data_IF_143926099199
#
_entry.id   IF_143926099199
#
_cell.length_a   1.000
_cell.length_b   1.000
_cell.length_c   1.000
_cell.angle_alpha   90.00
_cell.angle_beta   90.00
_cell.angle_gamma   90.00
#
_symmetry.space_group_name_H-M   'P 1'
#
loop_
_entity.id
_entity.type
_entity.pdbx_description
1 polymer ?
#
# COMPACT_ATOMS: atom_id res chain seq x y z
N UNK A 1 -14.90 11.69 14.24
CA UNK A 1 -14.52 12.60 13.28
C UNK A 1 -14.91 12.56 12.00
N UNK A 2 -15.35 11.50 11.53
CA UNK A 2 -15.48 11.28 9.95
C UNK A 2 -17.08 11.06 10.03
N UNK A 3 -17.82 11.62 8.97
CA UNK A 3 -19.41 11.15 8.95
C UNK A 3 -19.86 9.53 9.13
N UNK A 4 -20.38 9.08 9.49
CA UNK A 4 -20.73 7.47 8.96
C UNK A 4 -21.05 7.42 7.57
N UNK A 5 -20.81 6.60 6.75
CA UNK A 5 -20.83 6.29 5.55
C UNK A 5 -20.49 6.98 4.32
N UNK A 6 -19.56 8.09 4.96
CA UNK A 6 -18.85 8.70 3.78
C UNK A 6 -17.84 8.22 2.39
N UNK A 7 -17.53 6.78 2.49
CA UNK A 7 -16.92 5.93 1.85
C UNK A 7 -18.24 5.35 1.06
N UNK A 8 -19.57 5.40 1.95
CA UNK A 8 -20.60 4.69 0.69
C UNK A 8 -20.81 4.96 -0.97
N UNK A 9 -20.56 3.46 -1.35
CA UNK A 9 -20.48 3.22 -3.30
C UNK A 9 -18.90 3.56 -3.28
N UNK A 10 -18.28 3.77 -2.38
CA UNK A 10 -16.50 3.32 -2.87
C UNK A 10 -16.32 2.10 -2.88
N UNK A 11 -15.16 1.78 -3.99
CA UNK A 11 -14.47 0.19 -3.91
C UNK A 11 -13.33 0.10 -4.08
N UNK A 12 -12.84 -0.30 -2.78
CA UNK A 12 -11.40 0.35 -2.60
C UNK A 12 -10.40 -0.74 -2.50
N UNK A 13 -9.36 -0.99 -3.21
CA UNK A 13 -8.02 -1.80 -3.23
C UNK A 13 -7.27 -1.76 -2.38
N UNK A 14 -6.53 -2.29 -1.76
CA UNK A 14 -5.31 -1.84 -0.53
C UNK A 14 -4.32 -2.90 -1.01
N UNK A 15 -3.45 -3.04 -0.82
CA UNK A 15 -2.26 -4.17 -0.98
C UNK A 15 -1.53 -4.14 -0.07
N UNK A 16 -1.28 -5.35 0.32
CA UNK A 16 -0.34 -5.63 1.38
C UNK A 16 -1.81 -5.39 3.09
N UNK A 17 -2.68 -5.50 2.60
CA UNK A 17 -4.36 -5.53 3.51
C UNK A 17 -4.18 -6.02 4.49
N UNK A 18 -3.51 -7.50 4.61
CA UNK A 18 -3.45 -8.51 5.79
C UNK A 18 -3.14 -8.44 7.07
N UNK A 19 -1.80 -7.33 6.90
CA UNK A 19 -1.70 -6.95 8.41
C UNK A 19 -0.69 -5.39 8.52
N UNK A 20 -0.40 -4.82 9.43
CA UNK A 20 0.03 -3.82 9.75
C UNK A 20 -0.88 -2.69 9.06
N UNK A 21 -0.06 -1.52 8.86
CA UNK A 21 -0.61 -0.56 8.29
C UNK A 21 -2.06 -0.31 7.18
N UNK A 22 -1.78 -1.70 6.22
CA UNK A 22 -2.47 -2.01 5.50
C UNK A 22 -4.02 -2.62 6.20
N UNK A 23 -3.63 -3.53 6.65
CA UNK A 23 -5.06 -4.24 7.74
C UNK A 23 -5.56 -2.70 8.62
N UNK A 24 -5.09 -2.24 9.19
CA UNK A 24 -6.07 -0.69 9.68
C UNK A 24 -6.52 0.52 9.03
N UNK A 25 -5.62 0.48 7.38
CA UNK A 25 -6.46 1.46 5.99
C UNK A 25 -7.55 0.55 5.83
N UNK A 26 -7.64 -0.73 5.69
CA UNK A 26 -8.77 -1.46 5.58
C UNK A 26 -9.97 -1.67 6.20
N UNK A 27 -9.59 -1.41 7.13
CA UNK A 27 -10.63 -1.71 8.68
C UNK A 27 -11.55 -0.26 8.65
N UNK A 28 -10.54 0.48 8.96
CA UNK A 28 -11.29 2.40 8.63
C UNK A 28 -11.97 2.03 7.57
N UNK A 29 -11.65 1.72 6.58
CA UNK A 29 -12.29 2.18 5.03
C UNK A 29 -13.92 1.33 5.01
N UNK A 30 -13.36 0.36 5.69
CA UNK A 30 -14.79 -0.50 5.81
C UNK A 30 -15.97 0.16 6.58
N UNK A 31 -15.34 0.55 7.77
CA UNK A 31 -16.18 1.22 8.84
C UNK A 31 -16.75 2.55 8.21
N UNK A 32 -16.40 2.68 7.76
CA UNK A 32 -17.08 4.07 6.79
C UNK A 32 -17.48 3.69 5.77
N UNK A 33 -18.25 2.54 5.04
CA UNK A 33 -18.99 2.26 4.36
C UNK A 33 -18.59 2.29 3.30
N UNK A 34 -16.86 1.32 2.82
CA UNK A 34 -16.76 1.21 1.56
C UNK A 34 -16.62 -0.19 1.39
N UNK A 35 -16.80 -1.18 0.11
CA UNK A 35 -16.66 -2.34 -0.04
C UNK A 35 -14.87 -1.99 -0.39
N UNK A 36 -14.35 -3.22 0.54
CA UNK A 36 -12.39 -2.98 0.52
C UNK A 36 -12.46 -4.15 -0.16
N UNK A 37 -11.43 -3.83 -0.52
CA UNK A 37 -10.70 -5.49 -1.01
C UNK A 37 -8.94 -5.34 -0.89
N UNK A 38 -8.52 -6.62 -0.10
CA UNK A 38 -7.23 -6.85 -0.17
C UNK A 38 -6.83 -7.60 -0.72
N UNK A 39 -5.32 -7.09 -1.13
CA UNK A 39 -4.25 -8.28 -1.44
C UNK A 39 -3.16 -8.91 -0.89
N UNK A 40 -2.67 -9.83 -1.14
CA UNK A 40 -1.54 -10.75 -0.64
C UNK A 40 -0.88 -11.39 -0.86
N UNK A 41 0.42 -12.26 -0.42
CA UNK A 41 0.50 -13.56 -0.86
C UNK A 41 0.13 -14.83 -0.03
N UNK A 42 -0.24 -14.36 1.05
CA UNK A 42 -0.75 -15.46 2.29
C UNK A 42 -1.93 -15.28 2.53
N UNK A 43 -2.75 -16.01 1.80
CA UNK A 43 -4.40 -15.95 1.78
C UNK A 43 -4.93 -17.04 3.31
N UNK A 44 -4.08 -17.51 3.90
CA UNK A 44 -5.15 -17.70 5.75
C UNK A 44 -4.27 -16.06 6.25
N UNK A 45 -3.37 -15.67 5.97
CA UNK A 45 -3.55 -14.11 6.83
C UNK A 45 -4.72 -13.11 6.18
N UNK A 46 -4.75 -13.10 4.80
CA UNK A 46 -6.03 -12.42 3.98
C UNK A 46 -7.36 -12.66 5.26
N UNK A 47 -7.82 -13.95 5.39
CA UNK A 47 -8.87 -14.71 5.81
C UNK A 47 -8.82 -14.67 6.90
N UNK A 48 -8.04 -14.24 7.68
CA UNK A 48 -8.34 -14.02 9.30
C UNK A 48 -8.62 -12.33 9.02
N UNK A 49 -8.01 -11.21 8.26
CA UNK A 49 -7.94 -9.81 8.29
C UNK A 49 -9.76 -9.89 8.21
N UNK A 50 -10.26 -10.66 6.35
CA UNK A 50 -11.42 -10.47 6.01
C UNK A 50 -12.27 -10.93 7.27
N UNK A 51 -12.38 -12.06 7.99
CA UNK A 51 -13.11 -12.63 9.09
C UNK A 51 -12.72 -11.50 10.42
N UNK A 52 -12.35 -10.70 10.45
CA UNK A 52 -12.24 -9.69 11.52
C UNK A 52 -13.32 -8.22 11.30
N UNK A 53 -12.35 -7.99 9.73
CA UNK A 53 -13.18 -6.81 9.59
C UNK A 53 -14.96 -6.98 9.62
N UNK A 54 -15.53 -8.17 9.16
CA UNK A 54 -16.48 -8.72 8.74
C UNK A 54 -17.32 -9.15 9.84
N UNK A 55 -16.84 -9.72 10.91
CA UNK A 55 -17.47 -9.64 12.24
C UNK A 55 -17.63 -8.08 12.79
N UNK A 56 -16.88 -7.32 12.86
CA UNK A 56 -17.16 -5.62 12.78
C UNK A 56 -18.51 -5.68 11.86
N UNK A 57 -18.73 -6.11 11.20
CA UNK A 57 -19.35 -5.48 10.27
C UNK A 57 -19.18 -4.72 8.89
N UNK A 58 -17.64 -4.93 8.51
CA UNK A 58 -17.49 -3.92 7.19
C UNK A 58 -17.53 -5.28 5.98
N UNK A 59 -17.56 -4.67 4.99
CA UNK A 59 -17.64 -5.41 3.82
C UNK A 59 -16.36 -5.78 3.12
N UNK A 60 -15.88 -6.97 3.17
CA UNK A 60 -14.29 -7.07 2.66
C UNK A 60 -14.31 -8.08 1.96
N UNK A 61 -13.12 -8.51 0.85
CA UNK A 61 -12.55 -9.40 0.59
C UNK A 61 -11.22 -9.73 0.24
N UNK A 62 -11.18 -10.74 0.34
CA UNK A 62 -9.52 -10.85 0.10
C UNK A 62 -8.91 -11.77 -1.15
N UNK A 63 -8.05 -11.55 -1.67
CA UNK A 63 -7.24 -12.07 -3.28
C UNK A 63 -6.02 -12.41 -2.97
N UNK A 64 -5.20 -13.84 -2.43
CA UNK A 64 -4.03 -14.43 -2.77
C UNK A 64 -3.74 -13.62 -4.05
N UNK A 65 -2.55 -12.78 -4.16
CA UNK A 65 -2.13 -12.35 -5.35
C UNK A 65 -0.33 -12.00 -5.03
N UNK A 66 0.90 -12.45 -5.99
CA UNK A 66 1.83 -12.02 -6.06
C UNK A 66 1.97 -10.32 -6.89
N UNK A 67 1.84 -9.25 -5.88
CA UNK A 67 1.96 -7.81 -7.31
C UNK A 67 2.97 -8.06 -7.87
N UNK A 68 4.39 -8.75 -8.06
CA UNK A 68 5.08 -8.84 -8.92
C UNK A 68 5.13 -9.44 -10.07
N UNK A 69 3.90 -10.03 -10.30
CA UNK A 69 3.63 -10.86 -11.38
C UNK A 69 2.41 -9.82 -11.90
N UNK A 70 3.28 -9.62 -13.18
CA UNK A 70 1.66 -8.39 -13.80
C UNK A 70 0.20 -9.31 -14.54
N UNK A 71 0.70 -10.53 -14.61
CA UNK A 71 -0.41 -11.24 -15.44
C UNK A 71 -1.41 -11.79 -13.75
N UNK A 72 -1.11 -11.97 -12.69
CA UNK A 72 -1.40 -12.34 -11.34
C UNK A 72 -2.26 -10.87 -10.60
N UNK A 73 -1.56 -9.45 -11.02
CA UNK A 73 -2.26 -8.91 -10.78
C UNK A 73 -4.13 -8.32 -12.01
N UNK A 74 -3.95 -8.57 -13.36
CA UNK A 74 -4.56 -8.53 -14.09
C UNK A 74 -5.49 -9.30 -13.58
N UNK A 75 -5.45 -10.70 -13.26
CA UNK A 75 -6.34 -11.46 -13.32
C UNK A 75 -7.29 -11.18 -12.23
N UNK A 76 -6.49 -10.74 -11.30
CA UNK A 76 -7.11 -10.62 -9.72
C UNK A 76 -8.00 -9.43 -9.67
N UNK A 77 -7.45 -8.23 -10.79
CA UNK A 77 -8.07 -6.97 -11.00
C UNK A 77 -9.72 -7.35 -12.06
N UNK A 78 -9.42 -8.14 -12.62
CA UNK A 78 -10.46 -8.73 -13.41
C UNK A 78 -11.58 -9.36 -12.95
N UNK A 79 -10.93 -10.51 -11.65
CA UNK A 79 -11.87 -10.86 -10.79
C UNK A 79 -12.45 -9.74 -9.93
N UNK A 80 -12.08 -8.66 -9.43
CA UNK A 80 -12.29 -7.62 -8.61
C UNK A 80 -13.87 -6.80 -9.59
N UNK A 81 -13.61 -6.78 -10.53
CA UNK A 81 -14.27 -5.64 -12.07
C UNK A 81 -15.74 -6.83 -11.95
N UNK A 82 -15.35 -7.69 -11.83
CA UNK A 82 -16.54 -8.65 -12.62
C UNK A 82 -17.51 -9.09 -11.33
N UNK A 83 -17.11 -8.81 -10.22
CA UNK A 83 -17.26 -9.32 -8.88
C UNK A 83 -18.36 -8.18 -8.39
N UNK A 84 -18.15 -6.70 -8.97
CA UNK A 84 -19.16 -5.62 -8.76
C UNK A 84 -18.82 -4.05 -9.51
N UNK A 85 -18.21 -4.27 -10.26
CA UNK A 85 -17.94 -3.39 -10.91
C UNK A 85 -16.40 -2.43 -10.82
N UNK A 86 -16.42 -1.24 -11.40
CA UNK A 86 -15.09 -0.93 -11.01
C UNK A 86 -14.75 -0.42 -9.89
N UNK A 87 -13.26 -0.33 -9.54
CA UNK A 87 -12.45 0.49 -8.53
C UNK A 87 -13.00 1.41 -8.25
N UNK A 88 -12.86 2.17 -7.44
CA UNK A 88 -13.06 3.58 -7.18
C UNK A 88 -11.77 4.34 -6.51
N UNK A 89 -10.88 2.86 -5.64
CA UNK A 89 -9.93 3.62 -5.24
C UNK A 89 -8.58 2.42 -5.08
N UNK A 90 -7.51 2.90 -5.32
CA UNK A 90 -6.04 1.87 -5.16
C UNK A 90 -5.33 2.34 -3.84
N UNK A 91 -5.07 1.42 -3.08
CA UNK A 91 -3.84 2.02 -1.82
C UNK A 91 -2.76 1.55 -2.46
N UNK A 92 -1.90 1.60 -2.85
CA UNK A 92 -0.30 0.76 -3.18
C UNK A 92 0.33 1.01 -1.40
N UNK A 93 0.17 0.09 -0.55
CA UNK A 93 0.92 -0.11 0.53
C UNK A 93 1.40 -0.91 0.29
N UNK A 94 1.65 -2.48 -0.13
CA UNK A 94 2.65 -3.30 0.09
C UNK A 94 4.11 -3.02 -0.10
N UNK A 95 4.69 -3.29 0.70
CA UNK A 95 6.40 -2.98 0.91
C UNK A 95 6.90 -4.05 1.07
N UNK A 96 8.12 -4.45 1.36
CA UNK A 96 9.61 -5.14 1.92
C UNK A 96 10.25 -4.10 1.90
N UNK A 97 11.25 -4.45 2.94
CA UNK A 97 12.23 -3.56 3.55
C UNK A 97 13.30 -4.62 4.51
N UNK A 98 14.62 -4.42 4.50
CA UNK A 98 15.89 -5.32 5.56
C UNK A 98 16.64 -3.74 5.34
N UNK A 99 17.45 -4.29 6.50
CA UNK A 99 18.62 -3.24 7.22
C UNK A 99 19.69 -3.76 6.48
N UNK A 100 21.02 -3.19 5.57
CA UNK A 100 21.93 -3.74 5.19
C UNK A 100 22.58 -2.67 4.71
N UNK A 101 24.45 -2.90 5.23
CA UNK A 101 25.31 -2.15 4.46
C UNK A 101 24.91 -2.14 2.61
N UNK A 102 25.14 -1.15 1.95
CA UNK A 102 25.02 -1.27 0.34
C UNK A 102 25.55 -1.86 -0.37
N UNK A 103 27.29 -2.37 0.26
CA UNK A 103 28.22 -3.06 -0.06
C UNK A 103 27.84 -4.25 0.20
N UNK A 104 26.95 -4.86 1.02
CA UNK A 104 26.62 -6.11 1.20
C UNK A 104 25.46 -6.58 0.37
N UNK A 105 24.58 -5.53 -0.20
CA UNK A 105 22.99 -5.91 -0.99
C UNK A 105 23.16 -6.68 -1.83
N UNK A 106 23.28 -7.47 -1.85
CA UNK A 106 22.60 -8.64 -3.28
C UNK A 106 22.13 -8.40 -4.49
N UNK A 107 22.42 -8.63 -6.12
CA UNK A 107 21.40 -8.20 -7.07
C UNK A 107 20.09 -8.83 -6.25
N UNK A 108 19.55 -10.18 -5.93
CA UNK A 108 18.56 -10.72 -5.53
C UNK A 108 17.53 -10.03 -4.27
N UNK A 109 18.64 -9.56 -3.51
CA UNK A 109 18.06 -9.10 -2.24
C UNK A 109 17.27 -7.58 -2.78
N UNK A 110 18.40 -6.65 -3.50
CA UNK A 110 17.72 -5.59 -4.52
C UNK A 110 16.51 -5.65 -4.71
N UNK A 111 16.42 -6.84 -5.97
CA UNK A 111 15.32 -7.25 -6.83
C UNK A 111 14.13 -7.76 -6.01
N UNK A 112 14.63 -8.08 -5.15
CA UNK A 112 13.48 -8.65 -3.92
C UNK A 112 11.98 -7.41 -3.31
N UNK A 113 13.13 -6.17 -3.04
CA UNK A 113 12.39 -4.97 -2.37
C UNK A 113 11.78 -4.46 -3.57
N UNK A 114 12.67 -4.23 -4.48
CA UNK A 114 12.38 -3.38 -6.01
C UNK A 114 11.12 -3.95 -6.62
N UNK A 115 11.14 -5.06 -6.81
CA UNK A 115 10.28 -5.97 -7.54
C UNK A 115 8.94 -5.67 -6.68
N UNK A 116 8.69 -5.65 -5.76
CA UNK A 116 7.46 -5.75 -4.83
C UNK A 116 7.19 -4.23 -4.52
N UNK A 117 8.28 -2.65 -4.19
CA UNK A 117 7.87 -1.66 -4.05
C UNK A 117 7.71 -1.13 -5.15
N UNK A 118 8.63 -1.04 -5.96
CA UNK A 118 8.24 0.09 -7.29
C UNK A 118 7.62 -1.01 -8.29
N UNK A 119 7.92 -1.95 -8.82
CA UNK A 119 7.10 -2.92 -10.19
C UNK A 119 5.56 -3.24 -9.73
N UNK A 120 5.37 -3.97 -8.34
CA UNK A 120 4.14 -4.15 -7.94
C UNK A 120 3.34 -2.89 -8.02
N UNK A 121 3.58 -1.92 -7.25
CA UNK A 121 2.95 -0.52 -7.54
C UNK A 121 2.56 -0.40 -8.95
N UNK A 122 3.63 -0.01 -9.79
CA UNK A 122 3.34 0.23 -11.20
C UNK A 122 2.40 -0.82 -11.89
N UNK A 123 2.21 -2.14 -11.75
CA UNK A 123 1.19 -3.08 -12.65
C UNK A 123 0.02 -2.45 -11.59
N UNK A 124 -0.13 -2.48 -10.45
CA UNK A 124 -1.72 -1.85 -9.98
C UNK A 124 -1.89 -1.20 -10.20
N UNK A 125 -1.54 0.00 -10.22
CA UNK A 125 -1.77 1.64 -10.79
C UNK A 125 -2.37 1.46 -12.36
N UNK A 126 -1.14 0.72 -12.91
CA UNK A 126 -1.61 0.61 -14.65
C UNK A 126 -2.92 -0.14 -14.81
N UNK A 127 -2.70 -1.26 -14.23
CA UNK A 127 -4.08 -2.51 -14.58
C UNK A 127 -5.49 -1.85 -14.18
N UNK A 128 -5.41 -0.52 -12.97
CA UNK A 128 -6.65 0.03 -12.56
C UNK A 128 -6.80 1.16 -13.31
N UNK A 129 -5.62 1.85 -14.06
CA UNK A 129 -5.80 3.34 -14.62
C UNK A 129 -6.22 2.75 -15.99
N UNK A 130 -5.78 1.99 -16.47
CA UNK A 130 -6.32 1.80 -17.74
C UNK A 130 -7.21 1.63 -18.33
N UNK A 131 -8.03 0.82 -16.95
CA UNK A 131 -9.35 0.04 -17.11
C UNK A 131 -10.39 1.32 -16.42
N UNK A 132 -10.08 2.15 -15.99
CA UNK A 132 -10.63 3.13 -15.37
C UNK A 132 -10.90 4.27 -16.98
N UNK A 133 -9.54 4.90 -17.37
CA UNK A 133 -9.73 5.08 -19.03
C UNK A 133 -10.46 4.50 -20.02
N UNK A 134 -10.35 3.54 -20.28
CA UNK A 134 -11.10 2.44 -21.55
C UNK A 134 -12.60 2.73 -20.88
N UNK A 135 -12.87 2.80 -19.41
CA UNK A 135 -14.23 2.35 -19.39
C UNK A 135 -15.16 4.40 -18.88
N UNK A 136 -14.21 5.22 -18.85
CA UNK A 136 -14.37 6.45 -18.50
C UNK A 136 -14.67 6.66 -17.29
N UNK A 137 -14.10 5.85 -16.40
CA UNK A 137 -14.26 6.25 -14.87
C UNK A 137 -13.41 6.48 -14.24
N UNK A 138 -13.86 7.40 -13.07
CA UNK A 138 -12.97 8.03 -12.19
C UNK A 138 -12.35 7.18 -11.38
N UNK A 139 -11.14 7.67 -10.74
CA UNK A 139 -10.22 6.88 -9.86
C UNK A 139 -9.34 7.62 -9.09
N UNK A 140 -9.31 7.19 -7.87
CA UNK A 140 -7.71 7.50 -6.87
C UNK A 140 -7.04 6.84 -6.80
N UNK A 141 -5.77 7.09 -6.56
CA UNK A 141 -4.97 6.38 -5.85
C UNK A 141 -3.39 7.20 -5.08
N UNK A 142 -3.70 6.41 -3.70
CA UNK A 142 -2.55 7.14 -2.96
C UNK A 142 -1.80 5.79 -2.79
N UNK A 143 -0.41 6.27 -3.26
CA UNK A 143 1.03 5.86 -2.61
C UNK A 143 1.62 5.95 -1.42
N UNK A 144 2.07 4.90 -0.44
CA UNK A 144 2.76 4.74 0.86
C UNK A 144 4.27 4.81 0.78
N UNK A 145 4.42 6.10 1.10
CA UNK A 145 5.83 6.25 0.73
C UNK A 145 6.76 5.85 2.25
N UNK A 146 7.99 6.96 2.15
CA UNK A 146 8.77 6.92 3.12
C UNK A 146 9.53 8.07 3.03
N UNK A 147 10.09 8.95 4.18
CA UNK A 147 10.70 10.09 4.00
C UNK A 147 11.96 10.31 3.51
N UNK A 148 12.61 8.82 3.29
CA UNK A 148 13.77 8.71 2.87
C UNK A 148 13.55 9.28 1.19
N UNK A 149 13.01 9.34 0.18
CA UNK A 149 12.62 10.25 -0.43
C UNK A 149 13.56 11.52 -0.63
N UNK A 150 13.59 12.31 0.36
CA UNK A 150 13.73 13.37 0.35
C UNK A 150 15.31 13.34 0.95
N UNK A 151 15.75 12.68 1.81
CA UNK A 151 16.70 12.66 2.89
C UNK A 151 17.57 11.59 2.68
N UNK A 152 17.38 10.44 1.98
CA UNK A 152 18.40 9.31 1.88
C UNK A 152 17.94 8.67 3.26
N UNK A 153 18.50 7.65 3.23
CA UNK A 153 17.71 6.25 4.06
C UNK A 153 19.62 5.48 4.13
N UNK A 154 19.98 5.88 5.21
CA UNK A 154 21.61 4.53 5.51
C UNK A 154 20.66 3.03 5.83
N UNK A 155 21.39 2.43 5.21
CA UNK A 155 21.03 0.96 5.02
C UNK A 155 19.85 0.18 4.41
N UNK A 156 18.83 1.37 3.65
CA UNK A 156 17.83 1.20 3.22
C UNK A 156 17.84 1.63 1.35
N UNK A 157 18.60 1.21 1.14
CA UNK A 157 18.83 2.01 0.27
C UNK A 157 18.01 1.22 -1.31
N UNK A 158 17.81 0.13 -1.46
CA UNK A 158 16.57 -0.70 -2.34
C UNK A 158 15.34 0.11 -2.20
N UNK A 159 14.87 0.24 -0.45
CA UNK A 159 13.29 0.84 -0.30
C UNK A 159 13.42 2.69 -0.73
N UNK A 160 14.07 3.05 -0.29
CA UNK A 160 14.29 4.30 -0.77
C UNK A 160 14.61 4.84 -1.91
N UNK A 161 15.30 3.63 -3.01
CA UNK A 161 15.11 4.10 -4.74
C UNK A 161 13.70 4.19 -4.77
N UNK A 162 13.19 2.78 -4.71
CA UNK A 162 11.65 2.13 -5.14
C UNK A 162 10.91 3.34 -4.39
N UNK A 163 11.01 3.50 -3.84
CA UNK A 163 9.83 4.61 -3.09
C UNK A 163 9.77 5.54 -3.94
N UNK A 164 11.35 6.42 -4.42
CA UNK A 164 11.34 7.31 -4.92
C UNK A 164 10.88 7.31 -6.14
N UNK A 165 11.26 6.53 -7.01
CA UNK A 165 10.49 6.32 -8.24
C UNK A 165 8.96 6.17 -8.19
N UNK A 166 8.44 5.19 -6.67
CA UNK A 166 6.66 5.41 -6.77
C UNK A 166 6.56 6.90 -6.82
N UNK A 167 7.09 7.86 -6.07
CA UNK A 167 6.90 9.24 -5.94
C UNK A 167 6.68 10.35 -7.30
N UNK A 168 8.17 9.62 -8.48
CA UNK A 168 7.98 10.47 -9.48
C UNK A 168 6.61 9.66 -10.56
N UNK A 169 6.42 8.51 -10.21
CA UNK A 169 5.31 7.89 -11.31
C UNK A 169 3.97 8.41 -10.49
N UNK A 170 3.68 8.95 -9.10
CA UNK A 170 2.48 9.61 -8.66
C UNK A 170 2.41 10.87 -9.68
N UNK A 171 3.73 11.52 -9.37
CA UNK A 171 3.49 13.15 -10.26
C UNK A 171 3.30 12.65 -11.58
N UNK A 172 4.24 11.90 -12.27
CA UNK A 172 3.99 12.02 -13.83
C UNK A 172 2.44 11.66 -13.79
N UNK A 173 2.05 10.56 -13.84
CA UNK A 173 1.14 10.25 -13.59
C UNK A 173 -0.73 10.81 -13.65
N UNK A 174 -0.34 11.92 -12.16
CA UNK A 174 -1.29 13.04 -12.00
C UNK A 174 -1.21 14.26 -12.99
N UNK A 175 0.05 14.46 -13.67
CA UNK A 175 -0.25 15.10 -14.81
C UNK A 175 -0.81 14.09 -16.19
N UNK A 176 -0.47 13.06 -16.27
CA UNK A 176 -0.75 11.89 -17.57
C UNK A 176 -2.23 12.15 -17.21
N UNK A 177 -2.87 11.62 -16.57
CA UNK A 177 -3.84 11.22 -16.19
C UNK A 177 -5.15 12.19 -15.69
N UNK A 178 -4.69 13.12 -14.93
CA UNK A 178 -5.81 14.37 -14.66
C UNK A 178 -7.25 14.38 -15.15
N UNK A 179 -6.70 14.43 -16.50
CA UNK A 179 -7.77 15.42 -17.41
C UNK A 179 -8.85 13.74 -17.85
N UNK A 180 -8.90 12.39 -17.27
CA UNK A 180 -9.75 11.26 -17.37
C UNK A 180 -10.60 11.22 -15.55
N UNK A 181 -9.58 12.57 -14.95
CA UNK A 181 -10.43 12.26 -13.50
C UNK A 181 -9.98 11.26 -12.24
N UNK A 182 -8.91 10.75 -12.98
CA UNK A 182 -8.09 9.92 -12.29
C UNK A 182 -6.83 10.58 -11.61
N UNK A 183 -7.17 10.55 -9.94
CA UNK A 183 -6.28 11.37 -8.87
C UNK A 183 -5.18 10.73 -8.68
N UNK A 184 -4.13 11.18 -8.48
CA UNK A 184 -2.70 10.11 -7.59
C UNK A 184 -2.10 10.75 -6.87
N UNK A 185 -1.82 10.28 -5.80
CA UNK A 185 -1.38 11.31 -4.37
C UNK A 185 -0.52 10.17 -3.75
N UNK A 186 0.29 10.94 -2.74
CA UNK A 186 1.01 10.29 -1.80
C UNK A 186 1.46 10.48 -0.36
N UNK A 187 1.56 9.77 0.28
CA UNK A 187 2.02 9.70 1.65
C UNK A 187 2.91 8.91 2.22
N UNK A 188 4.30 10.02 2.88
CA UNK A 188 5.11 9.70 3.37
C UNK A 188 5.31 9.65 4.97
N UNK A 189 4.87 8.17 5.51
CA UNK A 189 4.38 8.72 6.65
C UNK A 189 5.99 8.70 7.54
N UNK A 190 6.01 9.13 9.10
CA UNK A 190 7.13 9.04 9.55
C UNK A 190 7.09 7.81 10.10
N UNK A 191 7.94 7.53 11.42
CA UNK A 191 8.10 6.31 12.20
C UNK A 191 6.52 6.05 12.49
N UNK A 192 6.18 4.64 12.12
CA UNK A 192 4.89 3.92 12.66
C UNK A 192 4.90 2.77 13.02
N UNK A 193 5.26 2.13 14.36
CA UNK A 193 5.30 1.44 15.34
C UNK A 193 4.38 0.07 14.74
N UNK A 194 4.57 -0.71 13.43
CA UNK A 194 3.70 -1.60 13.44
C UNK A 194 4.61 -2.64 13.35
N UNK A 195 4.44 -4.11 14.53
CA UNK A 195 4.68 -5.34 14.56
C UNK A 195 6.11 -5.59 13.70
N UNK A 196 4.96 -5.92 12.16
CA UNK A 196 6.26 -6.35 11.25
C UNK A 196 6.91 -5.12 10.40
N UNK A 197 7.14 -3.97 10.89
CA UNK A 197 7.70 -2.92 10.10
C UNK A 197 9.18 -3.01 11.69
N UNK A 198 8.48 -3.17 12.78
CA UNK A 198 9.74 -2.41 13.80
C UNK A 198 10.95 -3.91 13.60
N UNK A 199 10.27 -5.37 13.62
CA UNK A 199 10.97 -6.38 13.51
C UNK A 199 12.39 -6.44 12.48
N UNK A 200 11.82 -5.61 11.48
CA UNK A 200 12.75 -5.50 10.04
C UNK A 200 13.55 -4.48 10.22
N UNK A 201 13.07 -3.40 10.95
CA UNK A 201 13.73 -1.71 10.52
C UNK A 201 14.38 -1.54 12.27
N UNK A 202 14.25 -2.03 13.12
CA UNK A 202 14.74 -2.01 14.49
C UNK A 202 14.86 -3.19 15.44
N UNK A 203 15.58 -4.29 14.39
CA UNK A 203 15.98 -5.55 15.21
C UNK A 203 16.15 -5.59 16.60
N UNK A 204 15.63 -5.99 17.44
CA UNK A 204 15.97 -6.25 19.17
C UNK A 204 15.59 -4.85 19.57
N UNK A 205 15.35 -3.66 19.02
CA UNK A 205 14.82 -2.53 20.06
C UNK A 205 13.11 -2.62 20.51
N UNK A 206 13.25 -2.58 21.52
CA UNK A 206 11.72 -2.58 22.20
C UNK A 206 11.04 -1.53 21.69
N UNK A 207 9.03 -1.82 21.10
CA UNK A 207 8.57 -1.04 20.50
C UNK A 207 7.98 0.07 21.77
N UNK A 208 8.47 0.02 22.70
CA UNK A 208 7.85 1.44 23.79
C UNK A 208 9.26 1.99 24.14
N UNK A 209 10.41 1.58 23.23
CA UNK A 209 11.52 2.61 23.53
C UNK A 209 11.14 4.45 23.40
N UNK A 210 10.83 5.19 24.34
CA UNK A 210 10.85 6.41 24.57
C UNK A 210 11.94 7.24 23.60
N UNK A 211 13.20 6.22 23.72
CA UNK A 211 14.35 6.93 22.47
C UNK A 211 14.07 7.25 21.03
N UNK A 212 13.15 6.94 20.19
CA UNK A 212 13.19 6.96 19.09
C UNK A 212 11.82 8.30 19.44
N UNK A 213 11.18 8.75 20.15
CA UNK A 213 10.08 9.71 20.16
C UNK A 213 10.98 11.22 20.53
N UNK A 214 12.52 11.18 21.17
CA UNK A 214 13.14 12.33 21.84
C UNK A 214 13.41 12.64 19.95
N UNK A 215 13.40 12.57 18.80
CA UNK A 215 14.21 12.20 17.84
C UNK A 215 12.78 13.09 17.24
N UNK A 216 11.54 13.15 17.53
CA UNK A 216 10.76 13.61 16.77
C UNK A 216 9.99 14.95 17.56
N UNK A 217 9.73 15.98 16.57
CA UNK A 217 9.57 17.37 17.34
C UNK A 217 8.68 17.65 18.65
N UNK A 218 7.25 16.39 18.04
CA UNK A 218 6.42 16.59 18.89
C UNK A 218 6.50 15.52 20.07
N UNK A 219 8.01 14.34 19.91
CA UNK A 219 8.21 14.02 21.28
C UNK A 219 6.78 12.98 21.54
N UNK A 220 6.27 12.37 20.11
CA UNK A 220 5.54 11.63 20.70
C UNK A 220 5.03 10.62 19.30
N UNK A 221 4.98 9.38 18.89
CA UNK A 221 4.94 8.56 17.66
C UNK A 221 2.77 8.98 17.48
#
# INVERSE_FOLDING_TARGET
MFQKDVLKGKRILVTGGGTGLGKEMAAEYASLGASVYICGRRQSVLDETVNEITENGGEIKGYACDIRVSEAVNDMIDTIWKDGGALTGLVNNAAGNFISPTKDVTPRGFEAISNIVFRGSFYLTHACGTRWIDEGVKGSVISILTTWIWNGGPFTVPSAMSKAGVNIMTKSLAAEWGHYGIRLNAIAPGPFPTKGAWERLSPGQDTDSNENDAKIPMRRN
#
